data_IF_304475776711
#
_entry.id   IF_304475776711
#
_cell.length_a   1.000
_cell.length_b   1.000
_cell.length_c   1.000
_cell.angle_alpha   90.00
_cell.angle_beta   90.00
_cell.angle_gamma   90.00
#
_symmetry.space_group_name_H-M   'P 1'
#
loop_
_entity.id
_entity.type
_entity.pdbx_description
1 polymer ?
#
# COMPACT_ATOMS: atom_id res chain seq x y z
N UNK A 1 9.42 3.10 -13.86
CA UNK A 1 7.68 2.22 -13.80
C UNK A 1 8.17 2.02 -12.16
N UNK A 2 7.36 2.10 -11.53
CA UNK A 2 7.23 2.03 -9.85
C UNK A 2 7.85 0.30 -9.48
N UNK A 3 8.32 0.02 -9.01
CA UNK A 3 8.80 -0.87 -8.50
C UNK A 3 7.94 -1.56 -7.65
N UNK A 4 7.33 -2.69 -7.79
CA UNK A 4 5.75 -3.23 -6.86
C UNK A 4 6.83 -3.87 -5.64
N UNK A 5 7.08 -3.65 -4.72
CA UNK A 5 7.89 -4.51 -3.49
C UNK A 5 7.24 -5.72 -2.84
N UNK A 6 5.84 -5.17 -2.90
CA UNK A 6 4.77 -6.64 -2.28
C UNK A 6 3.52 -5.86 -2.47
N UNK A 7 2.61 -6.78 -1.85
CA UNK A 7 0.94 -6.77 -2.36
C UNK A 7 0.49 -7.72 -1.18
N UNK A 8 -0.57 -7.35 -0.94
CA UNK A 8 -1.76 -8.00 -0.16
C UNK A 8 -2.80 -8.47 -0.35
N UNK A 9 -3.51 -9.18 -0.26
CA UNK A 9 -5.49 -9.14 -0.11
C UNK A 9 -6.12 -9.41 0.80
N UNK A 10 -7.20 -8.46 0.88
CA UNK A 10 -7.60 -8.27 2.21
C UNK A 10 -9.03 -7.80 1.92
N UNK A 11 -9.88 -8.00 3.17
CA UNK A 11 -10.99 -7.51 3.04
C UNK A 11 -11.99 -8.79 2.41
N UNK A 12 -11.55 -10.20 2.57
CA UNK A 12 -12.01 -11.30 1.99
C UNK A 12 -11.92 -11.17 0.54
N UNK A 13 -10.57 -10.76 -0.49
CA UNK A 13 -10.21 -10.41 -1.41
C UNK A 13 -10.80 -9.57 -2.20
N UNK A 14 -11.80 -8.61 -1.67
CA UNK A 14 -12.43 -7.45 -2.20
C UNK A 14 -11.82 -6.17 -2.55
N UNK A 15 -10.50 -6.59 -1.66
CA UNK A 15 -9.29 -4.91 -1.94
C UNK A 15 -7.67 -5.98 -1.66
N UNK A 16 -7.06 -4.91 -2.56
CA UNK A 16 -5.85 -5.29 -2.41
C UNK A 16 -5.01 -4.24 -2.30
N UNK A 17 -4.25 -4.42 -1.49
CA UNK A 17 -2.99 -3.41 -1.08
C UNK A 17 -1.69 -3.62 -1.68
N UNK A 18 -1.38 -2.10 -2.41
CA UNK A 18 0.15 -2.91 -3.09
C UNK A 18 1.14 -2.01 -2.33
N UNK A 19 2.53 -2.04 -2.43
CA UNK A 19 3.41 -1.02 -1.81
C UNK A 19 4.28 -1.26 -3.36
N UNK A 20 4.62 0.17 -3.49
CA UNK A 20 5.15 0.43 -4.45
C UNK A 20 6.37 1.86 -4.08
N UNK A 21 7.50 1.03 -4.55
CA UNK A 21 8.34 2.80 -4.89
C UNK A 21 9.40 2.60 -6.20
N UNK A 22 9.34 4.34 -6.31
CA UNK A 22 10.11 4.65 -7.70
C UNK A 22 11.71 4.30 -7.50
N UNK A 23 12.32 4.89 -8.26
CA UNK A 23 13.52 4.48 -8.60
C UNK A 23 14.50 5.21 -7.78
N UNK A 24 14.02 6.45 -7.41
CA UNK A 24 14.73 6.85 -6.33
C UNK A 24 13.29 8.00 -5.47
N UNK A 25 12.93 7.41 -4.67
CA UNK A 25 11.77 8.09 -3.92
C UNK A 25 11.67 7.18 -2.69
N UNK A 26 10.22 7.86 -1.78
CA UNK A 26 9.90 6.83 -0.73
C UNK A 26 8.47 6.04 -1.38
N UNK A 27 8.52 4.58 -0.87
CA UNK A 27 7.25 4.16 -1.11
C UNK A 27 6.05 4.35 -0.91
N UNK A 28 5.20 4.07 -1.28
CA UNK A 28 3.93 4.25 -1.37
C UNK A 28 2.69 3.10 -1.58
N UNK A 29 2.13 2.82 -0.27
CA UNK A 29 0.61 2.19 0.02
C UNK A 29 -0.34 2.55 -0.61
N UNK A 30 -0.96 1.89 -1.56
CA UNK A 30 -2.40 1.93 -2.13
C UNK A 30 -3.20 0.76 -2.03
N UNK A 31 -4.35 1.62 -1.53
CA UNK A 31 -5.44 0.46 -1.47
C UNK A 31 -6.64 0.38 -2.72
N UNK A 32 -6.57 -0.56 -3.40
CA UNK A 32 -7.40 -0.45 -4.64
C UNK A 32 -8.67 -1.52 -4.48
N UNK A 33 -9.75 -1.66 -4.81
CA UNK A 33 -10.97 -2.14 -5.16
C UNK A 33 -10.94 -2.95 -6.20
N UNK A 34 -10.62 -4.79 -5.68
CA UNK A 34 -10.24 -5.80 -6.53
C UNK A 34 -11.28 -5.97 -7.95
N UNK A 35 -12.53 -5.92 -7.84
CA UNK A 35 -13.24 -5.99 -8.65
C UNK A 35 -13.53 -4.82 -10.16
N UNK A 36 -13.17 -3.45 -8.96
CA UNK A 36 -13.42 -2.32 -10.32
C UNK A 36 -11.71 -1.92 -10.54
N UNK A 37 -10.89 -1.68 -9.60
CA UNK A 37 -9.48 -1.14 -10.18
C UNK A 37 -9.58 0.04 -9.39
N UNK A 38 -10.44 0.39 -8.54
CA UNK A 38 -10.81 1.84 -8.41
C UNK A 38 -9.78 2.03 -6.78
N UNK A 39 -8.90 3.27 -7.04
CA UNK A 39 -7.96 3.62 -5.73
C UNK A 39 -8.90 3.59 -4.91
N UNK A 40 -8.95 3.11 -3.47
CA UNK A 40 -9.88 3.81 -2.28
C UNK A 40 -8.71 4.59 -1.24
N UNK A 41 -7.95 4.48 -1.49
CA UNK A 41 -7.02 4.99 -0.48
C UNK A 41 -5.73 5.32 -0.56
N UNK A 42 -4.26 6.14 -0.40
CA UNK A 42 -2.83 5.95 -1.00
C UNK A 42 -2.47 6.77 0.36
N UNK A 43 -1.49 6.15 1.28
CA UNK A 43 -0.57 6.97 1.63
C UNK A 43 1.26 6.60 1.56
N UNK A 44 1.25 7.28 1.82
CA UNK A 44 3.12 7.49 1.41
C UNK A 44 3.66 6.44 3.02
N UNK A 45 4.72 5.65 2.35
CA UNK A 45 4.93 4.84 3.74
C UNK A 45 5.66 5.22 4.93
N UNK A 46 6.49 7.02 4.87
CA UNK A 46 6.59 7.72 5.85
C UNK A 46 5.68 8.42 6.50
N UNK A 47 4.72 8.72 6.27
CA UNK A 47 3.69 9.07 7.16
C UNK A 47 2.67 7.38 7.48
N UNK A 48 2.64 6.68 7.18
CA UNK A 48 2.24 5.18 8.08
C UNK A 48 2.97 5.46 9.10
N UNK A 49 4.62 5.50 9.42
CA UNK A 49 5.04 5.40 10.59
C UNK A 49 5.39 5.92 11.02
N UNK A 50 4.54 7.61 10.93
CA UNK A 50 4.19 8.33 12.06
C UNK A 50 3.12 8.46 12.26
N UNK A 51 2.01 8.28 11.53
CA UNK A 51 0.09 8.13 12.29
C UNK A 51 0.29 6.66 12.53
N UNK A 52 1.11 5.69 13.06
CA UNK A 52 0.73 4.29 13.93
C UNK A 52 -0.77 3.58 13.57
N UNK A 53 -1.04 3.39 12.15
CA UNK A 53 -2.10 3.06 11.55
C UNK A 53 -1.75 1.58 11.70
N UNK A 54 -2.02 0.71 12.51
CA UNK A 54 -1.58 -0.80 12.78
C UNK A 54 -1.89 -1.94 12.13
N UNK A 55 -2.84 -1.71 11.25
CA UNK A 55 -3.13 -2.33 9.74
C UNK A 55 -1.95 -2.42 8.62
N UNK A 56 -1.61 -1.58 8.61
CA UNK A 56 0.07 -1.15 8.04
C UNK A 56 1.51 -1.42 8.70
N UNK A 57 1.80 -2.09 9.42
CA UNK A 57 2.26 -2.62 11.05
C UNK A 57 2.97 -3.94 10.46
N UNK A 58 3.92 -4.15 9.78
CA UNK A 58 4.38 -5.84 8.77
C UNK A 58 4.66 -5.44 7.65
N UNK A 59 4.58 -3.95 7.13
CA UNK A 59 5.41 -3.42 5.73
C UNK A 59 6.53 -2.57 5.69
N UNK A 60 7.01 -2.33 7.09
CA UNK A 60 8.51 -2.10 7.93
C UNK A 60 8.85 -3.47 8.30
N UNK A 61 10.25 -3.20 7.39
CA UNK A 61 11.12 -3.85 8.00
C UNK A 61 11.98 -3.00 9.53
#
# INVERSE_FOLDING_TARGET
MPNVETWRLVRGDTQIIVKSRGARGPATVELFDTATGTLRDKVLAYAIRSSGASWAYGFED
#
